data_IF_466165141339
#
_entry.id   IF_466165141339
#
_cell.length_a   1.000
_cell.length_b   1.000
_cell.length_c   1.000
_cell.angle_alpha   90.00
_cell.angle_beta   90.00
_cell.angle_gamma   90.00
#
_symmetry.space_group_name_H-M   'P 1'
#
loop_
_entity.id
_entity.type
_entity.pdbx_description
1 polymer ?
#
# COMPACT_ATOMS: atom_id res chain seq x y z
N UNK A 1 19.24 26.30 38.71
CA UNK A 1 20.57 25.55 38.67
C UNK A 1 20.77 25.99 37.29
N UNK A 2 21.87 26.66 36.40
CA UNK A 2 22.46 27.00 35.29
C UNK A 2 23.48 25.59 35.18
N UNK A 3 23.23 24.55 33.86
CA UNK A 3 23.78 23.82 33.49
C UNK A 3 24.84 24.03 32.32
N UNK A 4 25.81 24.16 32.84
CA UNK A 4 27.14 24.64 32.20
C UNK A 4 27.87 23.01 30.96
N UNK A 5 27.12 23.33 29.68
CA UNK A 5 27.47 22.75 28.93
C UNK A 5 28.96 22.29 28.30
N UNK A 6 29.15 20.98 27.75
CA UNK A 6 30.59 20.79 27.25
C UNK A 6 31.18 21.87 26.20
N UNK A 7 30.94 22.60 25.56
CA UNK A 7 30.69 23.97 24.50
C UNK A 7 30.88 24.57 25.26
N UNK A 8 30.64 25.32 26.16
CA UNK A 8 31.01 26.26 26.77
C UNK A 8 29.79 27.51 26.83
N UNK A 9 28.40 26.61 26.40
CA UNK A 9 27.68 27.19 26.21
C UNK A 9 26.41 26.91 27.96
N UNK A 10 26.00 27.90 27.57
CA UNK A 10 25.66 28.38 29.85
C UNK A 10 23.69 27.85 29.02
N UNK A 11 23.36 26.95 29.81
CA UNK A 11 21.89 26.77 29.47
C UNK A 11 20.67 27.48 29.95
N UNK A 12 20.10 28.39 29.82
CA UNK A 12 18.95 29.11 30.14
C UNK A 12 17.41 28.77 30.11
N UNK A 13 16.71 29.16 30.71
CA UNK A 13 15.34 28.63 31.10
C UNK A 13 14.73 28.43 29.89
N UNK A 14 14.28 27.04 30.15
CA UNK A 14 13.38 26.58 28.85
C UNK A 14 12.04 26.96 28.40
N UNK A 15 11.72 27.35 27.00
CA UNK A 15 10.74 28.22 26.72
C UNK A 15 9.61 26.60 26.38
N UNK A 16 8.50 27.12 26.95
CA UNK A 16 7.55 26.01 26.80
C UNK A 16 6.60 26.60 26.06
N UNK A 17 5.92 26.00 24.92
CA UNK A 17 4.86 26.67 24.34
C UNK A 17 3.98 25.44 23.59
N UNK A 18 2.75 25.90 23.13
CA UNK A 18 1.84 24.58 23.25
C UNK A 18 1.48 24.29 21.47
N UNK A 19 1.86 23.75 20.54
CA UNK A 19 1.85 23.24 18.74
C UNK A 19 -0.04 22.19 19.10
N UNK A 20 -0.62 23.36 18.41
CA UNK A 20 -1.63 22.26 18.09
C UNK A 20 -1.89 20.81 17.89
N UNK A 21 -0.60 20.49 16.89
CA UNK A 21 -0.16 19.25 15.65
C UNK A 21 0.06 18.76 17.56
N UNK A 22 1.60 18.98 17.70
CA UNK A 22 2.52 18.26 18.34
C UNK A 22 2.38 18.11 20.19
N UNK A 23 1.02 18.79 20.46
CA UNK A 23 0.94 19.26 22.05
C UNK A 23 2.09 20.25 22.80
N UNK A 24 1.90 19.67 24.05
CA UNK A 24 2.71 20.80 24.51
C UNK A 24 4.52 20.42 24.42
N UNK A 25 5.84 21.42 23.87
CA UNK A 25 6.61 21.23 23.46
C UNK A 25 7.68 22.43 24.21
N UNK A 26 8.96 21.67 24.96
CA UNK A 26 9.76 22.35 25.74
C UNK A 26 11.08 22.79 24.45
N UNK A 27 11.73 23.52 24.50
CA UNK A 27 12.47 24.33 23.60
C UNK A 27 13.59 24.74 24.72
N UNK A 28 14.45 23.74 24.85
CA UNK A 28 16.06 24.15 25.46
C UNK A 28 16.49 25.09 24.61
N UNK A 29 17.10 26.13 25.93
CA UNK A 29 17.50 27.48 25.13
C UNK A 29 19.09 27.49 25.61
N UNK A 30 19.96 27.84 24.86
CA UNK A 30 21.00 27.82 25.09
C UNK A 30 22.21 29.30 24.33
N UNK A 31 22.95 29.80 25.77
CA UNK A 31 23.41 31.35 25.67
C UNK A 31 25.30 30.98 25.62
N UNK A 32 25.35 31.46 24.31
CA UNK A 32 27.30 31.57 24.20
C UNK A 32 27.74 32.55 22.85
N UNK A 33 29.30 32.13 22.88
CA UNK A 33 29.61 32.63 21.98
C UNK A 33 28.96 32.51 20.54
N UNK A 34 28.76 33.22 19.58
CA UNK A 34 28.21 33.02 17.92
C UNK A 34 28.91 31.58 17.41
N UNK A 35 30.28 31.44 17.42
CA UNK A 35 30.88 30.96 16.84
C UNK A 35 30.49 28.78 17.68
N UNK A 36 30.17 29.04 18.90
CA UNK A 36 29.99 27.84 19.55
C UNK A 36 28.76 27.51 19.31
N UNK A 37 27.62 28.51 19.56
CA UNK A 37 26.37 28.35 18.99
C UNK A 37 26.40 27.97 17.63
N UNK A 38 26.78 28.56 16.91
CA UNK A 38 27.23 27.82 15.08
C UNK A 38 27.16 26.27 15.22
N UNK A 39 28.62 25.59 15.65
CA UNK A 39 28.96 24.66 15.43
C UNK A 39 27.75 23.72 16.48
N UNK A 40 27.09 24.41 17.56
CA UNK A 40 26.53 23.33 18.06
C UNK A 40 24.76 23.27 17.00
N UNK A 41 24.95 24.26 16.74
CA UNK A 41 23.38 24.13 15.95
C UNK A 41 23.36 23.35 14.65
N UNK A 42 25.03 23.43 13.69
CA UNK A 42 25.20 22.97 12.56
C UNK A 42 25.14 21.55 12.96
N UNK A 43 25.49 21.15 14.06
CA UNK A 43 25.16 19.88 14.81
C UNK A 43 23.97 18.91 14.86
N UNK A 44 23.15 19.83 15.34
CA UNK A 44 21.73 19.69 15.54
C UNK A 44 21.26 19.83 13.63
N UNK A 45 21.63 20.67 13.12
CA UNK A 45 20.63 20.77 11.54
C UNK A 45 21.42 19.08 11.27
N UNK A 46 22.65 18.68 11.36
CA UNK A 46 23.10 17.68 10.73
C UNK A 46 22.60 15.97 11.21
N UNK A 47 22.11 16.35 12.41
CA UNK A 47 21.08 15.19 13.17
C UNK A 47 19.87 15.17 13.05
N UNK A 48 19.31 15.96 12.07
CA UNK A 48 17.95 15.99 11.27
C UNK A 48 16.48 16.69 12.80
N UNK A 49 17.10 17.80 13.77
CA UNK A 49 16.92 18.21 15.00
C UNK A 49 16.58 19.47 14.40
N UNK A 50 15.20 20.01 14.93
CA UNK A 50 14.56 21.25 14.88
C UNK A 50 15.63 22.52 15.77
N UNK A 51 16.66 22.87 15.39
CA UNK A 51 16.89 24.49 16.26
C UNK A 51 16.99 25.59 15.33
N UNK A 52 17.01 27.01 15.97
CA UNK A 52 17.12 28.25 15.92
C UNK A 52 18.43 28.44 16.34
N UNK A 53 18.84 29.33 15.59
CA UNK A 53 19.92 30.33 16.95
C UNK A 53 19.55 31.82 16.14
N UNK A 54 19.63 32.60 17.34
CA UNK A 54 19.15 34.37 17.17
C UNK A 54 20.37 34.79 17.72
N UNK A 55 20.68 35.73 16.79
CA UNK A 55 22.09 36.56 17.35
C UNK A 55 21.52 37.64 18.22
N UNK A 56 22.45 37.58 19.56
CA UNK A 56 22.13 39.05 20.39
C UNK A 56 22.83 40.14 19.72
N UNK A 57 21.90 41.37 19.32
CA UNK A 57 23.13 42.46 18.12
C UNK A 57 23.75 43.18 19.38
N UNK A 58 25.15 43.95 18.58
CA UNK A 58 25.94 44.68 19.00
C UNK A 58 26.75 43.57 20.28
N UNK A 59 26.67 42.14 20.36
CA UNK A 59 27.34 41.40 21.19
C UNK A 59 28.00 40.32 20.72
N UNK A 60 28.96 39.48 20.47
CA UNK A 60 29.61 38.39 19.92
C UNK A 60 28.76 36.88 20.62
N UNK A 61 27.67 37.38 21.14
CA UNK A 61 26.77 36.70 21.36
C UNK A 61 25.25 36.47 21.02
N UNK A 62 25.27 34.88 20.69
CA UNK A 62 24.11 34.17 20.41
C UNK A 62 23.03 33.05 21.40
N UNK A 63 21.98 33.09 20.69
CA UNK A 63 20.92 32.06 21.80
C UNK A 63 21.00 31.24 20.59
N UNK A 64 20.85 29.64 21.08
CA UNK A 64 20.34 29.00 20.83
C UNK A 64 19.17 28.17 21.00
N UNK A 65 18.10 27.96 19.98
CA UNK A 65 16.67 27.66 20.79
C UNK A 65 17.03 25.72 20.03
N UNK A 66 16.95 24.98 20.68
CA UNK A 66 16.97 24.01 20.25
C UNK A 66 15.23 22.96 20.65
N UNK A 67 14.74 22.65 19.68
CA UNK A 67 13.38 21.87 19.94
C UNK A 67 13.59 20.30 20.01
N UNK A 68 13.30 20.10 21.85
CA UNK A 68 13.77 18.96 21.64
C UNK A 68 13.00 17.65 21.12
N UNK A 69 11.71 18.04 20.16
CA UNK A 69 10.42 17.43 21.01
C UNK A 69 10.03 17.48 21.78
N UNK A 70 8.67 17.19 22.32
CA UNK A 70 7.92 16.71 23.44
C UNK A 70 8.15 15.26 23.58
N UNK A 71 8.11 14.25 24.56
CA UNK A 71 7.90 13.16 24.72
C UNK A 71 6.40 13.04 24.15
N UNK A 72 5.96 14.16 23.23
CA UNK A 72 4.43 13.76 22.42
C UNK A 72 4.97 12.62 21.89
N UNK A 73 4.62 11.65 21.88
CA UNK A 73 4.04 10.14 20.77
C UNK A 73 3.95 11.53 19.38
N UNK A 74 4.74 11.01 18.52
CA UNK A 74 4.51 11.68 17.17
C UNK A 74 3.35 12.47 17.21
N UNK A 75 2.86 13.26 16.16
CA UNK A 75 1.90 13.42 15.80
C UNK A 75 1.24 12.62 14.34
N UNK A 76 2.17 11.91 13.97
CA UNK A 76 2.25 10.70 13.51
C UNK A 76 1.32 9.59 14.09
N UNK A 77 1.40 9.36 15.79
CA UNK A 77 1.04 8.74 16.64
C UNK A 77 -0.07 8.22 16.36
N UNK A 78 -1.28 9.62 15.84
CA UNK A 78 -2.42 9.52 15.48
C UNK A 78 -2.75 9.12 14.19
N UNK A 79 -1.97 8.53 13.09
CA UNK A 79 -1.81 8.41 11.80
C UNK A 79 -1.66 6.57 12.28
N UNK A 80 -2.79 5.55 12.41
CA UNK A 80 -2.99 4.08 12.62
C UNK A 80 -2.98 3.92 11.00
N UNK A 81 -1.54 3.13 10.96
CA UNK A 81 -1.14 2.57 9.60
C UNK A 81 -1.49 1.18 9.75
N UNK A 82 -2.09 0.37 9.07
CA UNK A 82 -2.08 -0.99 9.63
C UNK A 82 -2.19 -1.80 8.22
N UNK A 83 -1.49 -2.38 7.97
CA UNK A 83 -1.35 -3.72 6.73
C UNK A 83 -1.95 -5.28 6.83
N UNK A 84 -2.33 -5.58 6.15
CA UNK A 84 -3.49 -6.99 6.45
C UNK A 84 -2.53 -7.63 5.01
N UNK A 85 -3.12 -8.80 5.26
CA UNK A 85 -2.57 -9.64 3.94
C UNK A 85 -4.10 -10.81 3.93
N UNK A 86 -5.57 -10.65 3.34
CA UNK A 86 -6.35 -11.45 3.37
C UNK A 86 -6.99 -11.73 2.37
N UNK A 87 -7.17 -13.49 2.39
CA UNK A 87 -7.67 -14.13 1.25
C UNK A 87 -8.82 -13.51 0.85
N UNK A 88 -9.36 -13.17 -0.44
CA UNK A 88 -10.11 -13.41 -0.95
C UNK A 88 -10.84 -14.02 -1.67
N UNK A 89 -12.69 -14.84 -1.10
CA UNK A 89 -12.44 -16.09 -2.31
C UNK A 89 -13.17 -15.05 -3.62
N UNK A 90 -12.98 -15.41 -4.59
CA UNK A 90 -13.58 -14.99 -5.90
C UNK A 90 -14.14 -16.33 -6.82
N UNK A 91 -15.23 -16.14 -7.78
CA UNK A 91 -15.30 -16.97 -8.41
C UNK A 91 -14.49 -16.86 -9.62
N UNK A 92 -14.01 -17.58 -10.57
CA UNK A 92 -13.44 -17.97 -11.71
C UNK A 92 -14.41 -18.48 -12.61
N UNK A 93 -14.42 -18.12 -14.23
CA UNK A 93 -14.28 -18.96 -15.04
C UNK A 93 -14.21 -20.33 -15.14
N UNK A 94 -14.64 -21.20 -15.38
CA UNK A 94 -14.30 -22.35 -15.91
C UNK A 94 -12.85 -22.59 -17.01
N UNK A 95 -12.84 -21.52 -18.14
CA UNK A 95 -12.15 -21.92 -18.89
C UNK A 95 -10.52 -21.01 -17.98
N UNK A 96 -10.19 -20.56 -17.04
CA UNK A 96 -9.25 -20.66 -16.48
C UNK A 96 -8.81 -21.12 -15.62
N UNK A 97 -9.56 -22.48 -15.61
CA UNK A 97 -9.29 -23.69 -14.34
C UNK A 97 -7.65 -23.99 -14.48
N UNK A 98 -7.24 -24.40 -13.83
CA UNK A 98 -5.83 -25.26 -14.24
C UNK A 98 -6.10 -26.47 -15.03
N UNK A 99 -6.82 -27.16 -14.94
CA UNK A 99 -6.68 -28.45 -15.79
C UNK A 99 -7.23 -28.41 -16.99
N UNK A 100 -8.06 -27.17 -17.65
CA UNK A 100 -8.49 -26.93 -18.72
C UNK A 100 -7.16 -26.03 -19.53
N UNK A 101 -7.08 -24.53 -18.56
CA UNK A 101 -6.07 -24.09 -18.94
C UNK A 101 -4.87 -23.93 -20.23
N UNK A 102 -4.42 -25.50 -19.65
CA UNK A 102 -3.29 -26.10 -20.48
C UNK A 102 -4.07 -26.37 -21.83
N UNK A 103 -5.12 -27.04 -21.74
CA UNK A 103 -5.76 -27.77 -22.86
C UNK A 103 -6.13 -26.95 -24.16
N UNK A 104 -7.01 -25.68 -23.51
CA UNK A 104 -7.03 -23.94 -24.03
C UNK A 104 -5.98 -23.66 -24.56
N UNK A 105 -5.01 -23.20 -24.20
CA UNK A 105 -3.81 -22.90 -24.24
C UNK A 105 -2.79 -23.34 -25.60
N UNK A 106 -3.08 -24.98 -25.74
CA UNK A 106 -2.83 -25.27 -27.07
C UNK A 106 -3.70 -25.59 -28.18
N UNK A 107 -4.75 -24.94 -28.41
CA UNK A 107 -5.88 -24.99 -29.22
C UNK A 107 -5.33 -23.76 -29.93
N UNK A 108 -5.69 -23.77 -31.10
CA UNK A 108 -5.53 -22.36 -32.25
C UNK A 108 -6.60 -21.40 -31.58
N UNK A 109 -6.46 -20.08 -32.23
CA UNK A 109 -7.82 -18.91 -31.78
C UNK A 109 -8.62 -19.44 -32.21
N UNK A 110 -8.48 -19.93 -33.76
CA UNK A 110 -10.00 -20.28 -34.37
C UNK A 110 -10.43 -21.20 -33.69
N UNK A 111 -9.94 -22.82 -33.31
CA UNK A 111 -10.51 -23.85 -32.99
C UNK A 111 -10.62 -23.46 -31.44
N UNK A 112 -10.43 -22.52 -30.39
CA UNK A 112 -10.80 -22.26 -29.56
C UNK A 112 -12.00 -21.29 -29.58
N UNK A 113 -12.54 -20.37 -30.26
CA UNK A 113 -13.59 -19.56 -30.98
C UNK A 113 -14.86 -20.82 -31.27
N UNK A 114 -14.53 -22.02 -32.31
CA UNK A 114 -15.26 -22.69 -32.30
C UNK A 114 -15.84 -23.65 -31.90
N UNK A 115 -15.07 -24.16 -31.09
CA UNK A 115 -15.33 -24.72 -29.47
C UNK A 115 -16.04 -23.99 -28.72
N UNK A 116 -15.77 -23.16 -28.07
CA UNK A 116 -16.94 -21.99 -27.54
C UNK A 116 -18.38 -21.62 -28.58
N UNK A 117 -18.56 -22.11 -29.65
CA UNK A 117 -19.23 -21.54 -30.23
C UNK A 117 -20.41 -22.77 -30.25
N UNK A 118 -19.39 -24.60 -30.50
CA UNK A 118 -20.09 -25.34 -30.10
C UNK A 118 -20.76 -25.58 -28.96
N UNK A 119 -20.05 -25.02 -28.13
CA UNK A 119 -20.15 -25.26 -26.50
C UNK A 119 -21.97 -24.53 -26.09
N UNK A 120 -21.55 -23.34 -26.88
CA UNK A 120 -23.28 -22.21 -26.47
C UNK A 120 -24.29 -23.17 -27.48
N UNK A 121 -23.72 -23.61 -28.62
CA UNK A 121 -25.12 -24.37 -29.47
C UNK A 121 -25.56 -25.21 -28.58
N UNK A 122 -24.29 -26.36 -27.92
CA UNK A 122 -25.06 -27.42 -27.10
C UNK A 122 -25.70 -27.03 -26.19
N UNK A 123 -25.59 -26.06 -25.46
CA UNK A 123 -26.18 -25.30 -24.17
C UNK A 123 -27.77 -24.95 -24.70
N UNK A 124 -28.11 -24.81 -25.65
CA UNK A 124 -29.30 -24.42 -26.33
C UNK A 124 -29.59 -25.69 -26.66
N UNK A 125 -29.17 -26.67 -26.99
CA UNK A 125 -30.14 -27.64 -27.90
C UNK A 125 -30.77 -28.62 -26.55
N UNK A 126 -30.42 -28.86 -25.30
CA UNK A 126 -30.59 -29.50 -24.42
C UNK A 126 -30.03 -31.30 -24.50
N UNK A 127 -29.33 -31.29 -25.77
CA UNK A 127 -28.36 -32.53 -25.60
C UNK A 127 -27.31 -33.35 -24.19
N UNK A 128 -27.81 -34.28 -24.07
CA UNK A 128 -26.58 -34.85 -23.25
C UNK A 128 -24.87 -34.53 -23.95
N UNK A 129 -24.06 -34.97 -22.67
CA UNK A 129 -22.78 -35.05 -22.96
C UNK A 129 -22.29 -35.84 -24.21
N UNK A 130 -22.87 -37.48 -24.23
CA UNK A 130 -23.19 -37.92 -25.20
C UNK A 130 -23.28 -37.91 -26.83
N UNK A 131 -23.44 -36.37 -27.08
CA UNK A 131 -23.85 -35.97 -28.18
C UNK A 131 -22.77 -35.01 -29.05
N UNK A 132 -21.50 -34.79 -28.25
CA UNK A 132 -20.75 -33.85 -28.83
C UNK A 132 -19.87 -34.89 -29.92
N UNK A 133 -19.81 -33.68 -31.29
CA UNK A 133 -19.13 -34.83 -32.21
C UNK A 133 -17.60 -34.85 -31.87
N UNK A 134 -17.48 -36.25 -31.59
CA UNK A 134 -16.10 -36.68 -31.84
C UNK A 134 -15.53 -36.86 -30.12
N UNK A 135 -14.57 -37.57 -29.97
CA UNK A 135 -14.21 -37.78 -28.67
C UNK A 135 -13.32 -36.73 -28.32
N UNK A 136 -13.67 -35.74 -27.19
CA UNK A 136 -13.32 -34.59 -26.59
C UNK A 136 -11.68 -35.00 -26.03
N UNK A 137 -11.64 -36.00 -25.31
CA UNK A 137 -10.76 -36.32 -24.57
C UNK A 137 -10.91 -35.91 -23.14
N UNK A 138 -9.68 -36.84 -21.65
CA UNK A 138 -9.27 -35.98 -20.78
C UNK A 138 -8.67 -35.01 -20.88
N UNK A 139 -8.70 -33.69 -20.66
CA UNK A 139 -9.88 -33.04 -19.61
C UNK A 139 -10.80 -32.15 -20.28
N UNK A 140 -11.30 -31.95 -21.28
CA UNK A 140 -12.17 -31.51 -22.23
C UNK A 140 -13.67 -32.02 -21.97
N UNK A 141 -14.04 -33.27 -21.80
CA UNK A 141 -14.91 -34.20 -21.67
C UNK A 141 -15.15 -33.95 -20.12
N UNK A 142 -14.47 -33.69 -19.21
CA UNK A 142 -15.29 -32.82 -17.92
C UNK A 142 -15.50 -31.74 -17.95
N UNK A 143 -14.74 -30.40 -18.57
CA UNK A 143 -15.23 -29.77 -18.83
C UNK A 143 -16.19 -29.29 -19.42
N UNK A 144 -17.05 -30.19 -20.16
CA UNK A 144 -18.10 -30.28 -21.19
C UNK A 144 -18.80 -31.06 -20.38
N UNK A 145 -18.90 -31.43 -19.47
CA UNK A 145 -19.84 -31.93 -18.38
C UNK A 145 -20.14 -30.94 -17.48
N UNK A 146 -19.65 -30.37 -16.68
CA UNK A 146 -19.39 -29.25 -15.54
C UNK A 146 -20.22 -28.32 -16.37
N UNK A 147 -19.66 -27.96 -17.62
CA UNK A 147 -20.73 -27.13 -18.15
C UNK A 147 -22.03 -27.46 -18.86
N UNK A 148 -22.46 -28.43 -19.30
CA UNK A 148 -23.64 -29.72 -18.70
C UNK A 148 -24.49 -29.06 -17.58
N UNK A 149 -23.75 -29.47 -16.57
CA UNK A 149 -24.37 -29.22 -15.44
C UNK A 149 -24.68 -27.63 -15.07
N UNK A 150 -24.73 -26.76 -16.02
CA UNK A 150 -24.70 -25.35 -15.63
C UNK A 150 -23.76 -24.48 -14.74
N UNK A 151 -22.63 -25.84 -14.49
CA UNK A 151 -21.27 -24.77 -13.48
C UNK A 151 -20.61 -24.28 -14.68
N UNK A 152 -20.50 -23.18 -14.71
CA UNK A 152 -19.42 -21.60 -14.81
C UNK A 152 -18.62 -21.43 -14.64
N UNK A 153 -18.57 -21.35 -12.90
CA UNK A 153 -17.57 -20.66 -12.27
C UNK A 153 -17.12 -21.77 -11.00
N UNK A 154 -15.51 -21.58 -10.64
CA UNK A 154 -15.47 -22.25 -9.29
C UNK A 154 -14.90 -21.15 -8.55
N UNK A 155 -15.12 -21.46 -7.25
CA UNK A 155 -14.58 -20.87 -6.45
C UNK A 155 -12.86 -20.97 -5.82
N UNK A 156 -12.16 -19.56 -5.96
CA UNK A 156 -10.68 -19.52 -6.04
C UNK A 156 -10.75 -18.78 -4.36
N UNK A 157 -9.30 -18.93 -3.89
CA UNK A 157 -8.65 -18.01 -2.79
C UNK A 157 -7.57 -17.34 -3.57
N UNK A 158 -7.84 -15.87 -3.74
CA UNK A 158 -6.82 -14.56 -4.22
C UNK A 158 -6.14 -14.26 -2.71
N UNK A 159 -5.10 -12.95 -3.25
CA UNK A 159 -4.79 -12.81 -1.79
C UNK A 159 -5.19 -10.94 -2.20
N UNK A 160 -5.83 -10.53 -1.29
CA UNK A 160 -5.75 -9.20 -1.26
C UNK A 160 -4.70 -8.67 -0.06
N UNK A 161 -3.59 -7.43 -0.62
CA UNK A 161 -3.17 -6.37 0.38
C UNK A 161 -3.70 -5.25 0.61
N UNK A 162 -4.19 -4.90 1.60
CA UNK A 162 -4.87 -4.20 1.94
C UNK A 162 -4.23 -3.31 3.21
N UNK A 163 -4.17 -1.75 2.65
CA UNK A 163 -3.79 -0.71 3.78
C UNK A 163 -4.09 0.26 4.12
N UNK A 164 -4.92 0.30 5.72
CA UNK A 164 -5.51 1.05 6.06
C UNK A 164 -4.84 2.33 6.89
N UNK A 165 -4.95 3.17 6.91
CA UNK A 165 -4.73 4.74 7.77
C UNK A 165 -5.75 5.26 8.02
N UNK A 166 -5.80 5.60 9.63
CA UNK A 166 -6.89 6.06 9.88
C UNK A 166 -6.36 7.78 10.62
N UNK A 167 -6.63 8.68 10.02
CA UNK A 167 -6.16 10.33 10.49
C UNK A 167 -6.63 11.09 10.92
N UNK A 168 -6.38 12.20 11.05
CA UNK A 168 -7.07 13.22 12.05
C UNK A 168 -7.87 14.06 11.21
N UNK A 169 -8.93 14.74 11.30
CA UNK A 169 -9.82 15.67 10.86
C UNK A 169 -8.93 16.58 10.24
N UNK A 170 -8.20 17.13 10.86
CA UNK A 170 -7.12 18.13 10.07
C UNK A 170 -6.20 17.84 9.53
N UNK A 171 -5.77 16.45 8.83
CA UNK A 171 -4.90 16.11 8.20
C UNK A 171 -5.25 16.67 6.89
N UNK A 172 -4.51 17.13 5.82
CA UNK A 172 -5.14 17.32 4.26
C UNK A 172 -5.32 15.55 3.75
N UNK A 173 -6.37 15.36 3.52
CA UNK A 173 -6.82 14.40 2.63
C UNK A 173 -6.75 14.44 1.69
N UNK A 174 -5.60 13.86 0.90
CA UNK A 174 -6.12 13.20 -0.27
C UNK A 174 -5.76 11.74 -1.11
N UNK A 175 -7.16 11.19 -1.16
CA UNK A 175 -6.84 9.97 -1.77
C UNK A 175 -5.84 9.57 -3.07
N UNK A 176 -4.87 8.85 -2.81
CA UNK A 176 -3.72 8.82 -3.06
C UNK A 176 -4.18 7.37 -4.66
N UNK A 177 -5.10 8.12 -5.62
CA UNK A 177 -5.38 7.64 -7.15
C UNK A 177 -3.89 7.61 -7.74
N UNK A 178 -2.77 7.87 -7.83
CA UNK A 178 -1.19 7.64 -8.48
C UNK A 178 -1.58 5.74 -8.72
N UNK A 179 -1.13 5.48 -9.87
CA UNK A 179 -1.28 4.51 -10.66
C UNK A 179 -2.77 3.33 -10.36
N UNK A 180 -3.76 4.29 -10.01
CA UNK A 180 -4.83 3.61 -9.96
C UNK A 180 -5.31 2.44 -11.35
N UNK A 181 -5.87 1.45 -10.73
CA UNK A 181 -5.82 0.26 -12.54
C UNK A 181 -4.37 0.10 -12.90
N UNK A 182 -3.57 -0.02 -12.29
CA UNK A 182 -2.12 -0.58 -12.91
C UNK A 182 -1.72 -1.50 -12.13
N UNK A 183 -0.61 -2.27 -12.75
CA UNK A 183 -0.18 -3.77 -12.25
C UNK A 183 0.91 -3.40 -11.99
N UNK A 184 1.48 -4.10 -10.41
CA UNK A 184 2.74 -4.10 -9.67
C UNK A 184 3.02 -5.62 -9.99
N UNK A 185 4.40 -5.68 -10.36
CA UNK A 185 5.51 -6.66 -9.72
C UNK A 185 5.29 -6.28 -8.08
N UNK A 186 5.20 -7.86 -7.45
CA UNK A 186 5.56 -7.99 -6.41
C UNK A 186 6.90 -6.84 -5.69
N UNK A 187 7.84 -6.85 -6.64
CA UNK A 187 8.69 -6.51 -6.18
C UNK A 187 8.73 -4.39 -6.56
N UNK A 188 8.35 -4.35 -7.49
CA UNK A 188 7.68 -3.05 -7.73
C UNK A 188 6.73 -2.74 -6.46
N UNK A 189 6.04 -3.18 -5.94
CA UNK A 189 4.78 -3.14 -5.17
C UNK A 189 5.85 -3.02 -3.80
N UNK A 190 6.60 -3.76 -3.00
CA UNK A 190 7.25 -3.51 -1.95
C UNK A 190 8.26 -2.19 -2.19
N UNK A 191 9.11 -1.55 -3.29
CA UNK A 191 9.38 -0.51 -3.92
C UNK A 191 8.59 0.66 -3.53
N UNK A 192 7.26 1.20 -4.24
CA UNK A 192 6.63 1.83 -4.37
C UNK A 192 5.79 2.03 -2.96
N UNK A 193 5.73 0.94 -2.54
CA UNK A 193 4.60 0.89 -1.38
C UNK A 193 5.07 1.09 0.05
N UNK A 194 6.45 0.66 0.16
CA UNK A 194 6.89 -0.19 1.38
C UNK A 194 6.16 -0.38 2.11
N UNK A 195 5.64 -1.43 2.38
CA UNK A 195 5.12 -2.50 3.47
C UNK A 195 6.03 -3.01 4.56
N UNK A 196 5.73 -3.51 5.69
CA UNK A 196 6.52 -4.02 6.73
C UNK A 196 7.13 -5.24 5.60
N UNK A 197 7.98 -5.24 6.52
CA UNK A 197 9.13 -6.49 5.88
C UNK A 197 8.62 -7.82 6.30
N UNK A 198 7.71 -8.26 7.57
CA UNK A 198 6.62 -9.47 7.87
C UNK A 198 5.57 -9.44 6.83
N UNK A 199 5.24 -8.27 6.33
CA UNK A 199 4.00 -8.67 5.22
C UNK A 199 4.71 -9.19 3.94
N UNK A 200 5.92 -8.58 3.19
CA UNK A 200 6.74 -8.60 2.55
C UNK A 200 7.30 -10.36 2.18
N UNK A 201 7.58 -10.70 3.40
CA UNK A 201 7.97 -11.29 3.48
C UNK A 201 7.31 -12.91 3.09
N UNK A 202 5.85 -12.01 3.09
CA UNK A 202 4.78 -13.52 3.02
C UNK A 202 4.19 -13.11 1.04
N UNK A 203 4.11 -12.06 1.15
CA UNK A 203 3.76 -12.01 -0.61
C UNK A 203 4.01 -13.19 -1.57
N UNK A 204 3.03 -13.76 -2.28
CA UNK A 204 3.50 -14.24 -3.47
C UNK A 204 4.09 -13.72 -4.38
N UNK A 205 4.38 -14.41 -5.46
CA UNK A 205 5.37 -14.21 -6.58
C UNK A 205 4.45 -13.51 -7.42
N UNK A 206 3.75 -12.36 -8.38
CA UNK A 206 3.28 -11.98 -9.40
C UNK A 206 2.43 -11.19 -9.64
N UNK A 207 1.48 -10.76 -9.79
CA UNK A 207 1.04 -9.23 -9.85
C UNK A 207 -0.63 -8.90 -9.57
N UNK A 208 -0.10 -7.24 -8.96
CA UNK A 208 -0.71 -7.02 -8.15
C UNK A 208 -1.68 -5.59 -8.72
N UNK A 209 -3.33 -5.09 -8.66
CA UNK A 209 -3.45 -4.69 -9.42
C UNK A 209 -4.19 -3.56 -8.08
N UNK A 210 -3.91 -2.59 -7.98
CA UNK A 210 -4.07 -1.14 -7.35
C UNK A 210 -5.69 -0.57 -7.59
N UNK A 211 -6.41 -1.02 -6.65
CA UNK A 211 -8.22 -1.18 -6.26
C UNK A 211 -7.93 0.75 -5.95
N UNK A 212 -9.31 1.24 -6.30
CA UNK A 212 -9.66 2.51 -5.84
C UNK A 212 -9.64 2.56 -4.50
N UNK A 213 -9.15 3.80 -3.84
CA UNK A 213 -9.11 4.17 -2.49
C UNK A 213 -10.84 4.26 -1.92
N UNK A 214 -10.98 3.82 -0.64
CA UNK A 214 -11.90 4.02 0.09
C UNK A 214 -11.52 5.05 1.25
N UNK A 215 -12.48 6.48 1.45
CA UNK A 215 -12.19 6.99 2.69
C UNK A 215 -13.21 7.05 3.14
N UNK A 216 -13.05 6.92 4.62
CA UNK A 216 -14.45 6.89 5.52
C UNK A 216 -14.35 7.81 6.47
N UNK A 217 -15.21 8.66 6.98
CA UNK A 217 -15.33 9.30 8.34
C UNK A 217 -16.07 8.24 9.59
N UNK A 218 -14.80 8.41 10.48
CA UNK A 218 -15.38 7.64 11.95
C UNK A 218 -16.30 8.19 12.62
N UNK A 219 -16.57 7.80 13.46
CA UNK A 219 -17.77 8.53 14.59
C UNK A 219 -16.75 9.26 15.30
N UNK A 220 -15.91 9.40 15.51
CA UNK A 220 -14.68 10.04 16.29
C UNK A 220 -14.57 11.54 16.01
N UNK A 221 -14.85 11.83 14.31
CA UNK A 221 -14.48 12.84 13.51
C UNK A 221 -13.21 12.32 12.47
N UNK A 222 -12.43 10.99 12.92
CA UNK A 222 -11.48 11.00 12.34
C UNK A 222 -11.75 10.07 10.72
N UNK A 223 -10.36 10.09 9.77
CA UNK A 223 -11.23 9.87 8.62
C UNK A 223 -10.33 8.15 8.56
N UNK A 224 -10.76 7.06 8.14
CA UNK A 224 -10.42 5.60 7.54
C UNK A 224 -9.86 5.86 6.03
N UNK A 225 -8.60 5.81 5.30
CA UNK A 225 -8.31 5.67 4.45
C UNK A 225 -7.77 4.24 3.57
N UNK A 226 -8.77 3.55 2.78
CA UNK A 226 -8.29 2.37 2.51
C UNK A 226 -7.49 1.79 1.17
N UNK A 227 -7.12 1.56 1.12
CA UNK A 227 -6.03 1.48 -0.33
C UNK A 227 -5.71 -0.44 -0.20
N UNK A 228 -6.23 -1.15 -1.09
CA UNK A 228 -5.93 -2.29 -1.61
C UNK A 228 -5.19 -2.69 -3.16
N UNK A 229 -4.94 -3.79 -3.16
CA UNK A 229 -3.39 -4.83 -3.81
C UNK A 229 -4.30 -6.10 -4.71
N UNK A 230 -4.76 -6.03 -5.75
CA UNK A 230 -5.35 -7.91 -5.50
C UNK A 230 -4.60 -8.35 -6.54
N UNK A 231 -3.95 -9.13 -5.78
CA UNK A 231 -2.83 -10.49 -6.20
C UNK A 231 -3.68 -11.02 -7.66
N UNK A 232 -3.13 -11.50 -8.80
CA UNK A 232 -3.05 -12.62 -9.54
C UNK A 232 -1.75 -13.09 -9.57
N UNK A 233 -1.52 -14.17 -10.52
CA UNK A 233 -0.33 -14.66 -10.42
C UNK A 233 0.01 -14.04 -11.86
N UNK A 234 1.48 -14.37 -11.75
CA UNK A 234 2.00 -13.40 -13.40
C UNK A 234 1.26 -13.48 -14.66
N UNK A 235 0.94 -12.83 -14.94
CA UNK A 235 0.18 -12.66 -16.64
C UNK A 235 -1.55 -12.46 -16.04
N UNK A 236 -1.55 -13.15 -14.96
CA UNK A 236 -3.10 -12.98 -14.67
C UNK A 236 -4.33 -12.00 -14.62
N UNK A 237 -3.61 -10.94 -15.03
CA UNK A 237 -4.08 -9.62 -15.50
C UNK A 237 -4.27 -9.28 -16.93
N UNK A 238 -5.30 -8.59 -17.31
CA UNK A 238 -5.24 -8.32 -19.21
C UNK A 238 -4.50 -7.20 -19.87
N UNK A 239 -3.09 -7.06 -19.57
CA UNK A 239 -2.50 -6.24 -20.53
C UNK A 239 -2.77 -5.02 -21.38
N UNK A 240 -4.05 -5.62 -21.85
CA UNK A 240 -4.87 -4.60 -23.15
C UNK A 240 -6.06 -3.72 -22.04
N UNK A 241 -6.23 -4.04 -20.91
CA UNK A 241 -6.42 -3.83 -20.27
C UNK A 241 -6.18 -2.47 -18.80
N UNK A 242 -4.96 -3.40 -18.50
CA UNK A 242 -4.05 -2.90 -17.07
C UNK A 242 -2.66 -3.05 -17.94
N UNK A 243 -2.39 -1.70 -17.67
CA UNK A 243 -0.79 -1.83 -18.07
C UNK A 243 -0.33 -1.47 -16.49
N UNK A 244 1.18 -1.68 -16.82
CA UNK A 244 2.06 -1.74 -15.60
C UNK A 244 2.34 -0.33 -14.97
N UNK A 245 2.67 -0.33 -13.92
CA UNK A 245 2.18 0.98 -13.13
C UNK A 245 3.79 1.67 -13.46
N UNK A 246 3.92 2.89 -13.56
CA UNK A 246 5.32 3.40 -13.82
C UNK A 246 5.97 3.93 -12.14
#
# INVERSE_FOLDING_TARGET
MSEIGTSGLIKIASAYYWDPATGQRVVERWKGNKDDVKTTFDTYINSGVRASMEPIEGTPKAILSVDQGGDGVDVDANVQSVWTLIPSVEEQSLFVHPNYKATFAAMADAGLVQFKKDLKDFSEDGITPSGWPGSLGSPLEDFVRLWCEEIRTFTTTRWVLRHTRVVAPTTSLTADYTNYLRTYTTTALATAESPPSTILSTLPTGSWLKQACAVEQLSDGRFSIVREWWYRETGGWDSRIYSAAV
#
